data_IF_740956153410
#
_entry.id   IF_740956153410
#
_cell.length_a   1.000
_cell.length_b   1.000
_cell.length_c   1.000
_cell.angle_alpha   90.00
_cell.angle_beta   90.00
_cell.angle_gamma   90.00
#
_symmetry.space_group_name_H-M   'P 1'
#
loop_
_entity.id
_entity.type
_entity.pdbx_description
1 polymer ?
#
# COMPACT_ATOMS: atom_id res chain seq x y z
N UNK A 1 18.42 32.67 -38.49
CA UNK A 1 18.84 32.22 -36.82
C UNK A 1 17.76 32.70 -36.10
N UNK A 2 17.04 32.06 -35.30
CA UNK A 2 16.37 32.00 -33.80
C UNK A 2 14.68 31.51 -33.91
N UNK A 3 14.91 30.05 -33.44
CA UNK A 3 13.66 29.13 -33.51
C UNK A 3 13.80 29.12 -32.11
N UNK A 4 12.70 30.09 -31.81
CA UNK A 4 12.12 29.89 -30.59
C UNK A 4 11.00 29.38 -30.45
N UNK A 5 10.87 27.85 -29.88
CA UNK A 5 10.01 27.25 -29.11
C UNK A 5 10.44 26.67 -27.81
N UNK A 6 10.75 26.57 -26.94
CA UNK A 6 10.45 25.90 -25.63
C UNK A 6 9.31 25.50 -24.68
N UNK A 7 8.42 25.00 -25.37
CA UNK A 7 6.85 24.95 -24.41
C UNK A 7 6.35 23.19 -24.31
N UNK A 8 7.38 22.03 -25.21
CA UNK A 8 6.20 21.30 -25.35
C UNK A 8 6.48 19.90 -24.14
N UNK A 9 7.01 20.69 -23.43
CA UNK A 9 7.26 19.39 -22.32
C UNK A 9 6.68 19.18 -21.16
N UNK A 10 5.07 20.19 -20.61
CA UNK A 10 4.22 20.41 -19.54
C UNK A 10 3.46 19.72 -20.28
N UNK A 11 2.66 18.67 -19.33
CA UNK A 11 1.63 18.27 -19.45
C UNK A 11 0.94 16.79 -20.07
N UNK A 12 1.26 15.58 -19.72
CA UNK A 12 0.83 14.38 -19.95
C UNK A 12 0.59 13.86 -18.35
N UNK A 13 -0.22 14.59 -18.07
CA UNK A 13 -0.64 14.28 -16.33
C UNK A 13 -1.99 13.76 -16.46
N UNK A 14 -1.46 12.49 -16.27
CA UNK A 14 -2.45 11.03 -16.51
C UNK A 14 -3.73 11.52 -15.50
N UNK A 15 -4.55 11.51 -15.99
CA UNK A 15 -5.99 11.95 -14.82
C UNK A 15 -5.69 10.44 -14.18
N UNK A 16 -5.29 10.60 -13.10
CA UNK A 16 -5.77 9.65 -11.63
C UNK A 16 -7.12 9.40 -11.91
N UNK A 17 -7.84 8.27 -12.42
CA UNK A 17 -8.85 7.77 -12.04
C UNK A 17 -9.32 7.98 -10.67
N UNK A 18 -11.07 8.13 -11.04
CA UNK A 18 -11.23 8.21 -9.59
C UNK A 18 -11.04 7.01 -8.35
N UNK A 19 -10.36 7.59 -7.22
CA UNK A 19 -9.75 6.72 -6.36
C UNK A 19 -11.15 6.23 -5.63
N UNK A 20 -10.84 4.94 -5.66
CA UNK A 20 -12.33 4.12 -5.41
C UNK A 20 -12.68 4.46 -3.99
N UNK A 21 -14.10 4.60 -4.20
CA UNK A 21 -14.62 4.89 -2.75
C UNK A 21 -14.15 4.05 -1.52
N UNK A 22 -13.53 4.61 -0.76
CA UNK A 22 -12.32 3.51 0.66
C UNK A 22 -14.07 3.37 1.43
N UNK A 23 -14.45 2.24 1.44
CA UNK A 23 -15.45 1.74 2.03
C UNK A 23 -14.92 2.26 3.49
N UNK A 24 -15.12 2.50 4.28
CA UNK A 24 -14.85 3.00 6.00
C UNK A 24 -15.10 2.07 6.86
N UNK A 25 -14.10 1.00 6.96
CA UNK A 25 -14.34 -0.27 8.09
C UNK A 25 -14.54 -0.03 9.44
N UNK A 26 -14.85 -0.04 9.99
CA UNK A 26 -15.68 0.09 11.67
C UNK A 26 -14.57 -0.47 12.09
N UNK A 27 -13.62 -0.14 13.07
CA UNK A 27 -12.44 -0.49 14.05
C UNK A 27 -12.88 -1.35 15.36
N UNK A 28 -12.44 -2.48 14.82
CA UNK A 28 -12.71 -3.95 15.72
C UNK A 28 -12.67 -3.23 17.52
N UNK A 29 -11.24 -2.57 18.07
CA UNK A 29 -11.24 -2.11 19.14
C UNK A 29 -12.15 -0.95 19.89
N UNK A 30 -12.50 -0.46 18.56
CA UNK A 30 -13.67 0.69 19.11
C UNK A 30 -14.92 -0.04 19.35
N UNK A 31 -15.15 -0.95 18.82
CA UNK A 31 -16.35 -1.93 19.07
C UNK A 31 -16.48 -2.65 20.40
N UNK A 32 -14.83 -3.19 20.74
CA UNK A 32 -15.32 -3.90 21.88
C UNK A 32 -14.68 -3.38 23.03
N UNK A 33 -14.45 -2.03 22.72
CA UNK A 33 -14.17 -0.75 24.17
C UNK A 33 -12.98 -1.12 24.88
N UNK A 34 -12.09 -1.53 24.16
CA UNK A 34 -10.60 -1.95 24.58
C UNK A 34 -9.78 -0.79 24.50
N UNK A 35 -9.82 -0.35 25.27
CA UNK A 35 -8.96 1.09 25.61
C UNK A 35 -7.66 0.96 25.56
N UNK A 36 -6.40 -0.23 26.01
CA UNK A 36 -5.22 -0.14 25.77
C UNK A 36 -4.73 -1.90 24.85
N UNK A 37 -4.30 -1.56 23.54
CA UNK A 37 -3.63 -2.74 22.98
C UNK A 37 -1.89 -3.40 23.40
N UNK A 38 -2.08 -4.15 24.38
CA UNK A 38 -1.16 -5.09 25.04
C UNK A 38 -0.11 -5.67 24.01
N UNK A 39 1.27 -5.85 24.10
CA UNK A 39 2.26 -6.05 23.16
C UNK A 39 2.19 -8.21 23.68
N UNK A 40 1.17 -8.13 24.63
CA UNK A 40 1.23 -9.82 25.23
C UNK A 40 0.29 -10.45 24.60
N UNK A 41 -0.99 -10.21 23.69
CA UNK A 41 -2.12 -10.86 23.27
C UNK A 41 -1.48 -10.64 21.36
N UNK A 42 -0.27 -11.89 21.02
CA UNK A 42 0.15 -11.66 20.16
C UNK A 42 -1.20 -12.45 18.94
N UNK A 43 -1.94 -13.14 19.13
CA UNK A 43 -3.45 -13.79 18.66
C UNK A 43 -4.06 -12.19 17.90
N UNK A 44 -3.67 -11.09 18.65
CA UNK A 44 -5.21 -10.65 17.89
C UNK A 44 -3.65 -9.49 17.25
N UNK A 45 -2.03 -9.52 17.55
CA UNK A 45 -1.64 -8.61 16.64
C UNK A 45 -1.49 -9.48 15.38
N UNK A 46 -1.13 -10.19 15.41
CA UNK A 46 -1.06 -11.46 14.20
C UNK A 46 -2.16 -11.04 13.27
N UNK A 47 -3.44 -10.36 13.51
CA UNK A 47 -4.28 -9.96 12.50
C UNK A 47 -3.99 -8.84 11.84
N UNK A 48 -2.99 -7.76 12.34
CA UNK A 48 -3.01 -6.58 11.68
C UNK A 48 -1.27 -6.55 11.36
N UNK A 49 -0.57 -7.79 11.03
CA UNK A 49 0.55 -7.87 10.69
C UNK A 49 0.66 -9.07 9.26
N UNK A 50 1.50 -8.65 8.06
CA UNK A 50 1.06 -9.70 7.05
C UNK A 50 1.82 -11.02 7.19
N UNK A 51 1.02 -11.91 6.67
CA UNK A 51 2.20 -13.23 6.10
C UNK A 51 4.34 -12.78 6.36
N UNK A 52 4.18 -11.62 5.50
CA UNK A 52 5.50 -11.34 5.73
C UNK A 52 6.52 -10.49 6.41
N UNK A 53 5.49 -10.57 8.20
CA UNK A 53 5.85 -9.87 8.92
C UNK A 53 5.76 -8.18 8.98
N UNK A 54 5.26 -7.50 7.81
CA UNK A 54 5.01 -6.08 7.73
C UNK A 54 3.92 -6.07 8.06
N UNK A 55 3.39 -4.76 8.95
CA UNK A 55 2.44 -3.98 9.75
C UNK A 55 1.40 -3.74 8.71
N UNK A 56 0.03 -4.54 9.03
CA UNK A 56 -0.80 -3.83 7.78
C UNK A 56 -1.36 -2.60 8.06
N UNK A 57 -1.64 -1.57 6.90
CA UNK A 57 -2.68 -0.66 6.51
C UNK A 57 -3.74 -0.75 7.33
N UNK A 58 -4.06 0.87 8.10
CA UNK A 58 -5.10 0.64 8.46
C UNK A 58 -6.68 0.62 7.62
N UNK A 59 -6.43 0.55 6.14
CA UNK A 59 -6.78 0.70 5.08
C UNK A 59 -7.91 -1.06 4.99
N UNK A 60 -6.80 -1.50 5.02
CA UNK A 60 -6.45 -3.25 5.14
C UNK A 60 -7.62 -3.83 6.57
N UNK A 61 -6.98 -3.23 7.71
CA UNK A 61 -8.06 -3.48 9.16
C UNK A 61 -8.76 -2.51 9.23
N UNK A 62 -8.81 -1.92 8.88
CA UNK A 62 -10.22 -0.46 9.25
C UNK A 62 -9.99 -0.32 10.47
N UNK A 63 -8.42 -0.23 11.27
CA UNK A 63 -8.78 0.24 12.45
C UNK A 63 -8.63 1.55 12.72
N UNK A 64 -8.90 2.20 13.75
CA UNK A 64 -9.12 4.23 13.53
C UNK A 64 -7.30 4.24 14.29
N UNK A 65 -7.37 5.80 13.45
CA UNK A 65 -5.85 6.64 13.46
C UNK A 65 -5.31 6.07 15.06
N UNK A 66 -5.93 6.16 16.61
CA UNK A 66 -5.52 6.01 17.51
C UNK A 66 -4.83 4.52 17.95
N UNK A 67 -5.93 3.58 17.60
CA UNK A 67 -5.66 2.45 17.83
C UNK A 67 -4.20 1.79 16.72
N UNK A 68 -4.76 2.46 15.49
CA UNK A 68 -2.75 2.13 14.69
C UNK A 68 -2.12 2.41 15.68
N UNK A 69 -2.23 3.79 16.17
CA UNK A 69 -0.61 4.19 16.33
C UNK A 69 -0.24 2.75 17.89
N UNK A 70 -1.27 2.34 18.54
CA UNK A 70 -1.11 1.66 19.54
C UNK A 70 -0.66 0.77 18.86
N UNK A 71 -1.30 -0.06 18.18
CA UNK A 71 -0.94 -1.22 17.69
C UNK A 71 0.14 -1.61 17.07
N UNK A 72 0.83 -0.32 16.39
CA UNK A 72 2.20 -0.37 16.10
C UNK A 72 3.10 0.04 17.33
N UNK A 73 2.89 0.46 17.89
CA UNK A 73 3.53 0.66 19.26
C UNK A 73 3.65 -0.78 19.89
N UNK A 74 2.70 -1.55 20.03
CA UNK A 74 2.62 -2.86 20.55
C UNK A 74 3.28 -4.07 19.95
N UNK A 75 3.01 -3.77 18.56
CA UNK A 75 3.38 -4.38 17.69
C UNK A 75 5.13 -4.86 17.64
N UNK A 76 5.79 -3.27 17.52
CA UNK A 76 7.63 -2.88 18.02
C UNK A 76 7.69 -3.80 19.08
N UNK A 77 7.08 -3.80 20.65
CA UNK A 77 7.88 -4.31 21.21
C UNK A 77 7.69 -5.55 21.49
N UNK A 78 6.57 -6.23 20.61
CA UNK A 78 6.84 -7.47 20.51
C UNK A 78 7.39 -8.18 19.95
N UNK A 79 8.11 -7.50 18.88
CA UNK A 79 9.27 -8.14 18.02
C UNK A 79 10.64 -7.96 19.06
N UNK A 80 10.89 -6.47 19.58
CA UNK A 80 12.04 -6.84 20.36
C UNK A 80 11.64 -7.33 21.74
N UNK A 81 10.51 -8.34 21.94
CA UNK A 81 10.55 -9.54 23.07
C UNK A 81 10.25 -10.87 22.06
N UNK A 82 10.71 -10.76 20.90
CA UNK A 82 11.06 -12.24 19.87
C UNK A 82 9.67 -12.67 20.23
N UNK A 83 8.37 -12.25 20.26
CA UNK A 83 7.29 -12.55 19.91
C UNK A 83 6.94 -12.60 18.33
N UNK A 84 7.10 -11.96 18.19
CA UNK A 84 6.57 -11.62 16.29
C UNK A 84 8.30 -11.11 15.15
N UNK A 85 7.81 -12.33 14.25
CA UNK A 85 9.17 -11.68 13.57
C UNK A 85 8.95 -10.55 12.99
N UNK A 86 10.62 -9.88 12.43
CA UNK A 86 10.92 -8.64 11.34
C UNK A 86 10.37 -9.11 10.16
N UNK A 87 11.34 -10.26 9.65
CA UNK A 87 11.05 -10.66 8.65
C UNK A 87 10.85 -11.96 8.27
N UNK A 88 9.33 -12.43 7.56
CA UNK A 88 9.67 -13.90 7.44
C UNK A 88 9.97 -14.31 5.97
N UNK A 89 10.46 -15.44 5.93
CA UNK A 89 11.86 -16.07 4.75
C UNK A 89 11.13 -16.24 3.68
N UNK A 90 9.47 -16.60 3.72
CA UNK A 90 9.00 -17.67 2.73
C UNK A 90 8.23 -16.61 1.47
N UNK A 91 8.24 -15.23 1.38
CA UNK A 91 7.77 -14.60 0.53
C UNK A 91 8.31 -13.37 -0.32
N UNK A 92 9.67 -14.05 -1.25
CA UNK A 92 10.47 -13.38 -2.28
C UNK A 92 10.23 -14.00 -3.46
N UNK A 93 8.97 -14.61 -3.67
CA UNK A 93 8.68 -15.27 -4.85
C UNK A 93 7.18 -15.40 -5.49
N UNK A 94 6.47 -13.61 -6.07
CA UNK A 94 5.19 -13.56 -6.62
C UNK A 94 5.01 -11.87 -7.23
N UNK A 95 5.28 -11.75 -8.64
CA UNK A 95 4.79 -10.72 -9.58
C UNK A 95 4.67 -9.65 -9.29
N UNK A 96 6.76 -9.05 -9.49
CA UNK A 96 6.63 -7.59 -10.03
C UNK A 96 6.74 -7.99 -11.63
N UNK A 97 5.55 -7.98 -12.42
CA UNK A 97 5.59 -8.38 -13.88
C UNK A 97 5.72 -6.97 -14.50
N UNK A 98 6.51 -6.27 -14.48
CA UNK A 98 6.79 -5.54 -15.26
C UNK A 98 5.97 -5.24 -16.82
N UNK A 99 4.62 -4.89 -16.94
CA UNK A 99 3.72 -5.27 -18.06
C UNK A 99 4.87 -4.35 -19.05
N UNK A 100 5.50 -4.98 -19.99
CA UNK A 100 6.14 -4.99 -21.14
C UNK A 100 5.33 -4.12 -21.94
N UNK A 101 5.43 -2.89 -22.26
CA UNK A 101 4.72 -1.62 -22.96
C UNK A 101 5.63 -2.56 -24.16
N UNK A 102 4.80 -2.99 -25.14
CA UNK A 102 4.70 -4.16 -25.99
C UNK A 102 4.93 -3.01 -27.09
N UNK A 103 5.73 -2.46 -27.50
CA UNK A 103 5.59 -1.99 -29.52
C UNK A 103 5.03 -1.56 -30.05
N UNK A 104 5.33 -0.04 -29.92
CA UNK A 104 4.39 0.64 -31.07
C UNK A 104 4.44 0.23 -32.26
N UNK A 105 3.79 -0.34 -32.57
CA UNK A 105 3.67 -1.22 -34.10
C UNK A 105 3.57 0.05 -35.27
N UNK A 106 4.18 -0.48 -35.97
CA UNK A 106 4.95 0.09 -36.89
C UNK A 106 3.67 1.09 -37.86
N UNK A 107 4.37 2.35 -38.38
CA UNK A 107 3.53 3.11 -39.72
C UNK A 107 2.67 2.56 -40.47
N UNK A 108 1.11 2.98 -40.74
CA UNK A 108 0.55 3.04 -42.44
C UNK A 108 0.23 4.08 -42.58
N UNK A 109 0.82 5.21 -43.06
CA UNK A 109 0.62 4.92 -44.87
C UNK A 109 -0.17 5.65 -44.97
N UNK A 110 -0.56 7.66 -45.26
CA UNK A 110 -0.41 8.25 -46.65
C UNK A 110 -1.57 7.74 -47.01
N UNK A 111 -2.15 8.72 -47.39
CA UNK A 111 -3.44 8.99 -48.20
C UNK A 111 -4.44 9.88 -48.46
N UNK A 112 -3.25 10.77 -49.09
CA UNK A 112 -3.79 12.01 -50.19
C UNK A 112 -4.72 12.32 -50.37
N UNK A 113 -6.31 12.72 -49.99
CA UNK A 113 -7.14 13.38 -51.02
C UNK A 113 -8.22 14.36 -50.10
#
# INVERSE_FOLDING_TARGET
MAREKNQQQQQRRRPGGPAGQIRRRNCFFCKEKIAEIDYKNVNQLRRYISEKGKIRSRRITGACRRHQVQVATAVKRAREMALLPYVAEGAEERSGGRRDRGDRGDRGDRGDR
#
